data_IF_359662174576
#
_entry.id   IF_359662174576
#
_cell.length_a   1.000
_cell.length_b   1.000
_cell.length_c   1.000
_cell.angle_alpha   90.00
_cell.angle_beta   90.00
_cell.angle_gamma   90.00
#
_symmetry.space_group_name_H-M   'P 1'
#
loop_
_entity.id
_entity.type
_entity.pdbx_description
1 polymer ?
#
# COMPACT_ATOMS: atom_id res chain seq x y z
N UNK A 1 8.92 72.23 28.98
CA UNK A 1 10.41 71.96 28.79
C UNK A 1 10.57 70.63 30.22
N UNK A 2 10.93 69.28 29.87
CA UNK A 2 11.63 68.72 30.56
C UNK A 2 12.34 67.73 29.82
N UNK A 3 13.36 67.03 29.33
CA UNK A 3 14.30 66.44 28.56
C UNK A 3 13.97 65.23 29.40
N UNK A 4 14.03 64.15 28.17
CA UNK A 4 14.40 62.61 28.98
C UNK A 4 15.56 61.71 28.16
N UNK A 5 15.95 61.88 28.92
CA UNK A 5 17.86 61.09 29.06
C UNK A 5 17.18 59.62 28.46
N UNK A 6 18.14 59.07 27.03
CA UNK A 6 17.73 57.92 26.63
C UNK A 6 18.89 57.27 27.64
N UNK A 7 19.16 56.27 28.67
CA UNK A 7 20.03 55.39 28.82
C UNK A 7 20.69 54.32 27.71
N UNK A 8 22.09 54.75 27.38
CA UNK A 8 22.82 54.02 26.50
C UNK A 8 22.69 52.36 27.45
N UNK A 9 22.01 51.70 27.13
CA UNK A 9 22.15 49.90 27.81
C UNK A 9 23.42 49.70 27.03
N UNK A 10 23.97 48.40 27.55
CA UNK A 10 25.42 47.99 26.94
C UNK A 10 25.59 47.23 25.68
N UNK A 11 26.37 47.55 25.19
CA UNK A 11 26.56 47.12 23.80
C UNK A 11 26.53 45.49 23.90
N UNK A 12 27.36 44.99 24.98
CA UNK A 12 27.90 43.50 25.49
C UNK A 12 26.51 42.34 25.13
N UNK A 13 25.03 42.77 25.59
CA UNK A 13 23.98 41.59 25.21
C UNK A 13 23.46 41.89 23.72
N UNK A 14 24.12 42.52 22.61
CA UNK A 14 24.13 42.12 21.26
C UNK A 14 25.12 41.50 21.27
N UNK A 15 26.15 40.98 21.59
CA UNK A 15 27.14 40.58 21.01
C UNK A 15 27.35 38.70 21.74
N UNK A 16 26.47 38.67 22.86
CA UNK A 16 26.18 37.29 24.09
C UNK A 16 24.83 36.46 22.84
N UNK A 17 24.01 37.70 21.94
CA UNK A 17 22.90 37.08 21.37
C UNK A 17 23.63 36.53 19.99
N UNK A 18 24.37 36.49 19.31
CA UNK A 18 24.96 36.79 17.99
C UNK A 18 26.09 35.57 18.23
N UNK A 19 26.34 35.18 19.33
CA UNK A 19 26.98 33.96 20.05
C UNK A 19 26.26 32.61 19.67
N UNK A 20 24.80 33.05 20.55
CA UNK A 20 24.46 31.60 20.64
C UNK A 20 23.28 31.10 18.74
N UNK A 21 23.41 32.41 18.13
CA UNK A 21 23.09 31.98 16.37
C UNK A 21 24.50 31.14 16.05
N UNK A 22 25.28 30.41 16.58
CA UNK A 22 26.53 29.46 16.24
C UNK A 22 25.62 29.04 14.35
N UNK A 23 26.05 28.64 13.89
CA UNK A 23 25.70 28.34 12.36
C UNK A 23 25.00 26.50 12.90
N UNK A 24 24.22 26.56 12.13
CA UNK A 24 22.90 25.48 12.54
C UNK A 24 23.93 24.41 12.67
N UNK A 25 23.77 23.67 13.88
CA UNK A 25 24.18 21.92 13.89
C UNK A 25 23.39 21.77 12.59
N UNK A 26 23.67 21.34 11.75
CA UNK A 26 23.39 20.25 10.91
C UNK A 26 23.04 18.85 11.78
N UNK A 27 21.88 18.72 12.29
CA UNK A 27 22.06 17.34 13.43
C UNK A 27 21.97 16.15 12.33
N UNK A 28 23.58 15.63 12.74
CA UNK A 28 24.11 14.61 11.98
C UNK A 28 22.65 13.58 12.19
N UNK A 29 21.57 13.16 11.36
CA UNK A 29 20.63 12.07 11.37
C UNK A 29 20.94 11.07 11.50
N UNK A 30 21.26 11.15 12.96
CA UNK A 30 21.04 9.25 13.25
C UNK A 30 20.78 8.31 12.38
N UNK A 31 21.47 7.81 11.73
CA UNK A 31 20.70 6.43 10.71
C UNK A 31 19.89 5.30 11.61
N UNK A 32 19.14 5.05 11.43
CA UNK A 32 18.32 4.61 12.39
C UNK A 32 17.87 3.20 11.52
N UNK A 33 18.30 2.13 12.48
CA UNK A 33 18.36 0.70 11.73
C UNK A 33 17.21 0.08 11.80
N UNK A 34 16.52 0.00 11.09
CA UNK A 34 14.89 -0.73 11.18
C UNK A 34 15.36 -2.64 10.35
N UNK A 35 14.31 -3.33 11.00
CA UNK A 35 14.62 -4.87 10.61
C UNK A 35 12.72 -4.61 9.96
N UNK A 36 12.81 -5.67 9.11
CA UNK A 36 11.33 -5.74 8.75
C UNK A 36 9.93 -5.55 9.59
N UNK A 37 10.31 -6.49 10.44
CA UNK A 37 9.27 -6.68 11.76
C UNK A 37 9.12 -5.50 11.90
N UNK A 38 9.72 -4.75 12.37
CA UNK A 38 9.76 -3.46 12.76
C UNK A 38 9.07 -2.50 12.20
N UNK A 39 9.14 -2.44 10.67
CA UNK A 39 8.73 -1.67 9.35
C UNK A 39 7.26 -1.99 9.50
N UNK A 40 6.80 -3.23 9.30
CA UNK A 40 5.36 -4.13 9.22
C UNK A 40 4.66 -2.90 10.80
N UNK A 41 5.12 -3.84 11.75
CA UNK A 41 4.45 -3.25 12.96
C UNK A 41 4.21 -1.97 12.83
N UNK A 42 5.33 -1.11 12.54
CA UNK A 42 5.00 0.58 12.41
C UNK A 42 4.23 1.05 11.41
N UNK A 43 4.11 0.60 10.38
CA UNK A 43 2.80 1.14 9.29
C UNK A 43 1.60 0.50 9.45
N UNK A 44 1.42 -0.79 10.16
CA UNK A 44 0.39 -1.19 10.86
C UNK A 44 -0.48 -0.52 11.65
N UNK A 45 0.55 0.19 12.62
CA UNK A 45 -0.08 1.23 13.28
C UNK A 45 -0.60 2.60 12.97
N UNK A 46 0.64 3.49 12.04
CA UNK A 46 0.43 4.69 11.82
C UNK A 46 0.27 4.82 9.95
N UNK A 47 -0.53 3.76 9.67
CA UNK A 47 -1.22 4.17 8.06
C UNK A 47 -2.34 4.81 7.90
N UNK A 48 -2.18 5.19 7.43
CA UNK A 48 -3.99 6.37 7.17
C UNK A 48 -5.03 6.05 6.64
N UNK A 49 -4.48 4.74 5.61
CA UNK A 49 -5.57 3.78 5.55
C UNK A 49 -6.41 3.34 6.20
N UNK A 50 -5.37 2.84 7.24
CA UNK A 50 -5.88 1.37 8.17
C UNK A 50 -7.14 2.41 9.17
N UNK A 51 -6.51 3.50 9.54
CA UNK A 51 -7.34 4.25 10.16
C UNK A 51 -8.87 4.70 9.88
N UNK A 52 -8.62 4.81 8.26
CA UNK A 52 -9.60 5.30 7.39
C UNK A 52 -10.89 4.00 7.06
N UNK A 53 -10.38 2.29 6.78
CA UNK A 53 -11.07 1.35 7.16
C UNK A 53 -11.46 0.78 8.53
N UNK A 54 -10.82 2.03 8.97
CA UNK A 54 -11.62 1.78 11.27
C UNK A 54 -12.99 2.59 10.78
N UNK A 55 -12.64 3.52 10.67
CA UNK A 55 -13.59 4.63 10.63
C UNK A 55 -14.86 4.00 9.77
N UNK A 56 -14.76 3.78 8.46
CA UNK A 56 -15.63 3.22 7.52
C UNK A 56 -16.55 1.75 8.41
N UNK A 57 -15.68 1.26 8.73
CA UNK A 57 -16.19 0.33 9.65
C UNK A 57 -17.24 1.06 11.06
N UNK A 58 -16.95 1.80 11.85
CA UNK A 58 -17.61 2.68 12.92
C UNK A 58 -18.46 3.30 12.23
N UNK A 59 -18.80 3.78 10.30
CA UNK A 59 -20.24 4.55 9.94
C UNK A 59 -20.92 3.23 9.72
N UNK A 60 -20.74 2.01 9.35
CA UNK A 60 -21.57 1.04 8.90
C UNK A 60 -22.49 0.33 10.18
N UNK A 61 -21.45 0.64 11.30
CA UNK A 61 -21.89 -0.06 12.69
C UNK A 61 -22.87 1.43 13.30
N UNK A 62 -22.52 2.50 12.89
CA UNK A 62 -24.10 3.45 13.10
C UNK A 62 -24.99 3.50 12.39
N UNK A 63 -24.78 3.05 11.03
CA UNK A 63 -25.95 3.14 10.18
C UNK A 63 -26.69 1.70 10.42
N UNK A 64 -26.06 0.70 11.22
CA UNK A 64 -27.04 -0.83 11.92
C UNK A 64 -27.49 -0.25 12.89
N UNK A 65 -27.49 0.85 14.36
CA UNK A 65 -27.76 1.55 14.76
C UNK A 65 -29.79 1.76 14.56
N UNK A 66 -29.31 2.98 13.74
CA UNK A 66 -30.25 3.61 12.80
C UNK A 66 -31.32 2.12 11.87
N UNK A 67 -31.13 1.62 12.11
CA UNK A 67 -31.17 0.41 11.06
C UNK A 67 -32.88 0.44 11.29
N UNK A 68 -33.41 0.31 12.66
CA UNK A 68 -34.86 0.80 13.04
C UNK A 68 -35.13 2.35 12.53
N UNK A 69 -35.79 2.74 11.53
CA UNK A 69 -36.04 4.35 11.48
C UNK A 69 -37.19 3.85 10.89
N UNK A 70 -38.23 4.25 11.64
CA UNK A 70 -40.02 4.76 11.11
C UNK A 70 -39.77 6.05 10.59
N UNK A 71 -40.94 5.73 9.50
CA UNK A 71 -40.57 7.24 9.05
C UNK A 71 -41.17 8.27 10.23
N UNK A 72 -40.66 9.69 9.88
CA UNK A 72 -41.06 10.45 10.95
C UNK A 72 -42.60 11.01 11.03
N UNK A 73 -42.67 11.37 12.47
CA UNK A 73 -44.26 11.52 12.86
C UNK A 73 -44.43 12.91 11.63
N UNK A 74 -46.08 13.12 10.99
CA UNK A 74 -46.35 13.74 9.90
C UNK A 74 -47.52 14.53 11.30
N UNK A 75 -46.92 16.09 11.73
CA UNK A 75 -47.87 16.81 12.13
C UNK A 75 -48.85 17.49 11.14
N UNK A 76 -50.32 17.06 11.53
CA UNK A 76 -51.35 17.66 10.31
C UNK A 76 -51.97 18.73 11.45
N UNK A 77 -52.30 20.02 10.51
CA UNK A 77 -53.32 20.48 10.59
C UNK A 77 -54.44 21.08 9.99
N UNK A 78 -55.63 20.77 10.23
CA UNK A 78 -56.98 20.18 9.24
C UNK A 78 -57.70 21.19 9.98
N UNK A 79 -59.06 21.57 9.26
CA UNK A 79 -59.85 22.33 9.07
C UNK A 79 -60.91 22.16 8.94
N UNK A 80 -61.71 20.72 9.39
CA UNK A 80 -62.31 20.28 7.96
C UNK A 80 -63.80 20.41 7.94
N UNK A 81 -64.13 21.98 8.99
CA UNK A 81 -65.35 23.23 8.95
C UNK A 81 -65.14 23.95 8.85
N UNK A 82 -63.77 24.10 8.14
CA UNK A 82 -63.72 25.88 7.51
C UNK A 82 -63.50 26.75 8.72
N UNK A 83 -63.98 26.72 9.77
CA UNK A 83 -63.70 27.70 11.04
C UNK A 83 -62.47 27.22 12.25
N UNK A 84 -62.16 26.40 12.47
CA UNK A 84 -61.09 25.58 13.60
C UNK A 84 -59.73 25.02 12.91
N UNK A 85 -58.68 25.05 13.36
CA UNK A 85 -57.59 24.26 12.94
C UNK A 85 -57.80 23.17 14.21
N UNK A 86 -57.69 22.38 13.51
CA UNK A 86 -57.46 20.82 14.38
C UNK A 86 -55.80 20.08 14.00
N UNK A 87 -55.39 20.22 15.36
CA UNK A 87 -54.12 19.26 15.22
C UNK A 87 -53.61 18.25 15.02
N UNK A 88 -53.00 17.46 14.84
CA UNK A 88 -52.72 16.11 14.66
C UNK A 88 -51.42 15.35 14.21
N UNK A 89 -51.83 14.35 14.51
CA UNK A 89 -50.14 13.72 14.33
C UNK A 89 -50.60 12.42 13.66
N UNK A 90 -49.59 11.76 12.81
CA UNK A 90 -49.65 10.62 11.97
C UNK A 90 -48.16 10.12 11.77
N UNK A 91 -48.17 8.85 11.77
CA UNK A 91 -47.32 7.77 12.02
C UNK A 91 -47.80 6.69 11.14
N UNK A 92 -46.66 6.59 9.91
CA UNK A 92 -46.47 5.68 9.34
C UNK A 92 -44.82 4.55 10.13
N UNK A 93 -45.39 3.07 9.82
CA UNK A 93 -44.63 2.22 10.40
C UNK A 93 -44.91 1.32 9.53
N UNK A 94 -43.38 0.74 8.56
CA UNK A 94 -43.19 0.06 7.45
C UNK A 94 -43.92 -1.56 8.43
N UNK A 95 -44.50 -2.49 7.48
CA UNK A 95 -43.98 -4.07 8.38
C UNK A 95 -42.94 -4.11 8.93
N UNK A 96 -42.86 -4.95 10.48
CA UNK A 96 -41.36 -5.61 10.87
C UNK A 96 -40.44 -6.54 10.00
N UNK A 97 -41.12 -6.79 8.88
CA UNK A 97 -40.46 -7.28 8.25
C UNK A 97 -39.22 -6.86 7.41
N UNK A 98 -39.48 -5.11 7.01
CA UNK A 98 -38.59 -4.24 6.36
C UNK A 98 -37.59 -4.23 7.61
N UNK A 99 -37.87 -3.69 8.70
CA UNK A 99 -37.18 -3.24 9.42
C UNK A 99 -36.06 -4.37 9.90
N UNK A 100 -36.28 -5.70 9.52
CA UNK A 100 -35.34 -6.98 10.22
C UNK A 100 -34.54 -7.00 8.49
N UNK A 101 -34.92 -6.59 7.48
CA UNK A 101 -34.34 -6.96 6.54
C UNK A 101 -33.51 -5.91 6.07
N UNK A 102 -33.69 -4.04 6.77
CA UNK A 102 -32.82 -3.22 7.01
C UNK A 102 -31.73 -3.68 7.61
N UNK A 103 -31.77 -4.09 8.52
CA UNK A 103 -31.16 -4.60 9.89
C UNK A 103 -29.81 -5.67 9.05
N UNK A 104 -30.23 -6.69 8.03
CA UNK A 104 -29.32 -7.64 7.54
C UNK A 104 -28.41 -6.67 6.51
N UNK A 105 -29.11 -5.97 5.86
CA UNK A 105 -28.64 -5.32 4.46
C UNK A 105 -27.21 -4.46 5.75
N UNK A 106 -27.49 -3.65 6.78
CA UNK A 106 -26.49 -2.90 7.62
C UNK A 106 -25.21 -3.68 8.11
N UNK A 107 -25.76 -5.24 8.40
CA UNK A 107 -24.79 -6.22 9.20
C UNK A 107 -23.85 -6.90 7.84
N UNK A 108 -24.54 -7.22 6.84
CA UNK A 108 -24.04 -7.53 5.21
C UNK A 108 -22.87 -6.31 5.01
N UNK A 109 -23.60 -4.53 5.43
CA UNK A 109 -22.77 -3.73 4.94
C UNK A 109 -21.53 -3.72 6.46
N UNK A 110 -21.17 -4.14 7.53
CA UNK A 110 -20.51 -4.05 8.06
C UNK A 110 -18.71 -5.13 7.73
N UNK A 111 -19.83 -6.19 7.72
CA UNK A 111 -19.19 -7.69 7.30
C UNK A 111 -18.06 -7.22 5.77
N UNK A 112 -18.55 -6.16 5.16
CA UNK A 112 -17.93 -5.57 3.64
C UNK A 112 -16.99 -4.98 4.16
N UNK A 113 -17.13 -3.70 5.13
CA UNK A 113 -16.06 -3.31 5.49
C UNK A 113 -15.17 -3.85 6.00
N UNK A 114 -15.15 -4.41 7.28
CA UNK A 114 -14.50 -5.46 7.84
C UNK A 114 -13.78 -6.38 7.03
N UNK A 115 -14.06 -7.11 5.66
CA UNK A 115 -13.22 -6.93 4.63
C UNK A 115 -12.53 -6.61 4.19
N UNK A 116 -13.07 -5.33 3.61
CA UNK A 116 -11.98 -4.39 3.06
C UNK A 116 -10.68 -3.59 3.72
N UNK A 117 -10.85 -3.87 5.14
CA UNK A 117 -9.81 -3.73 5.81
C UNK A 117 -9.15 -4.32 6.06
N UNK A 118 -9.67 -5.68 5.71
CA UNK A 118 -8.48 -6.68 5.44
C UNK A 118 -7.63 -6.87 4.46
N UNK A 119 -8.15 -6.38 3.19
CA UNK A 119 -7.90 -6.05 2.40
C UNK A 119 -6.64 -4.94 2.41
N UNK A 120 -6.80 -3.66 2.98
CA UNK A 120 -6.26 -2.70 3.20
C UNK A 120 -5.29 -2.85 3.92
N UNK A 121 -5.00 -3.56 5.03
CA UNK A 121 -4.29 -4.29 5.69
C UNK A 121 -3.01 -5.56 4.98
N UNK A 122 -4.04 -6.06 4.16
CA UNK A 122 -2.56 -6.98 3.32
C UNK A 122 -1.61 -5.74 2.18
N UNK A 123 -2.47 -4.88 1.72
CA UNK A 123 -1.92 -3.88 0.84
C UNK A 123 -0.95 -3.22 1.42
N UNK A 124 -1.40 -2.46 2.52
CA UNK A 124 -0.22 -2.08 3.53
C UNK A 124 1.07 -2.83 3.70
N UNK A 125 0.94 -4.01 4.28
CA UNK A 125 2.10 -5.00 3.97
C UNK A 125 2.99 -5.32 3.05
N UNK A 126 2.27 -5.30 1.98
CA UNK A 126 2.44 -5.83 0.43
C UNK A 126 3.64 -4.46 0.20
N UNK A 127 3.27 -3.26 0.46
CA UNK A 127 3.29 -2.15 -0.08
C UNK A 127 4.98 -1.44 0.85
N UNK A 128 4.45 -1.85 2.27
CA UNK A 128 5.87 -2.10 2.95
C UNK A 128 7.11 -2.56 3.08
N UNK A 129 6.59 -4.34 2.59
CA UNK A 129 7.47 -5.08 1.93
C UNK A 129 8.44 -4.75 0.93
N UNK A 130 7.52 -4.06 -0.08
CA UNK A 130 8.41 -3.88 -1.00
C UNK A 130 9.20 -2.91 -1.10
N UNK A 131 8.69 -1.43 -0.27
CA UNK A 131 9.57 -0.57 -0.05
C UNK A 131 10.97 -0.99 0.73
N UNK A 132 10.82 -1.84 1.61
CA UNK A 132 12.10 -2.43 2.37
C UNK A 132 12.81 -2.84 1.38
N UNK A 133 12.58 -3.74 0.88
CA UNK A 133 13.14 -4.07 0.04
C UNK A 133 13.88 -3.78 -1.25
N UNK A 134 13.33 -2.10 -1.49
CA UNK A 134 13.68 -1.23 -2.66
C UNK A 134 14.83 -0.63 -1.70
N UNK A 135 14.97 -0.51 -0.36
CA UNK A 135 15.57 0.11 0.24
C UNK A 135 17.19 -0.36 -0.08
N UNK A 136 16.54 -1.91 0.42
CA UNK A 136 17.96 -3.05 0.93
C UNK A 136 18.85 -3.30 -0.75
N UNK A 137 18.01 -3.02 -1.76
CA UNK A 137 18.48 -3.43 -3.04
C UNK A 137 19.42 -1.61 -3.19
N UNK A 138 18.85 -0.62 -3.47
CA UNK A 138 19.48 0.67 -2.95
C UNK A 138 21.00 0.90 -2.38
N UNK A 139 20.54 0.72 -1.28
CA UNK A 139 21.93 0.19 -0.22
C UNK A 139 23.15 -0.52 -0.91
N UNK A 140 22.55 -1.85 -1.51
CA UNK A 140 23.70 -2.94 -1.73
C UNK A 140 24.25 -2.81 -3.43
N UNK A 141 23.39 -1.93 -4.38
CA UNK A 141 23.49 -1.23 -5.29
C UNK A 141 24.85 0.04 -5.14
N UNK A 142 24.50 1.19 -4.20
CA UNK A 142 25.52 2.04 -3.52
C UNK A 142 26.99 1.13 -3.29
N UNK A 143 26.79 0.28 -2.61
CA UNK A 143 28.26 -0.09 -1.72
C UNK A 143 29.28 -1.42 -3.13
N UNK A 144 28.56 -1.72 -4.39
CA UNK A 144 28.63 -2.49 -5.36
C UNK A 144 29.33 -1.24 -5.81
N UNK A 145 28.70 -0.10 -6.61
CA UNK A 145 29.24 1.16 -7.47
C UNK A 145 30.42 1.77 -6.69
N UNK A 146 30.46 2.19 -5.34
CA UNK A 146 31.55 3.14 -4.55
C UNK A 146 32.60 1.75 -4.33
N UNK A 147 32.47 0.63 -4.61
CA UNK A 147 33.82 -0.71 -4.88
C UNK A 147 34.18 -0.65 -6.17
N UNK A 148 33.27 -0.33 -7.23
CA UNK A 148 33.71 -0.37 -8.82
C UNK A 148 34.05 0.86 -8.86
N UNK A 149 33.78 2.29 -8.65
CA UNK A 149 34.25 3.46 -8.71
C UNK A 149 35.82 3.84 -7.43
N UNK A 150 35.91 2.97 -6.94
CA UNK A 150 37.22 3.20 -6.63
C UNK A 150 38.48 2.01 -6.93
N UNK A 151 37.79 1.16 -7.67
CA UNK A 151 38.76 0.67 -8.50
C UNK A 151 38.92 1.18 -9.50
N UNK A 152 38.29 1.48 -10.38
CA UNK A 152 38.29 2.66 -11.53
C UNK A 152 38.82 3.80 -11.44
N UNK A 153 38.94 4.19 -10.29
CA UNK A 153 39.89 5.50 -10.13
C UNK A 153 40.85 5.09 -9.68
N UNK A 154 41.30 3.86 -9.52
CA UNK A 154 42.68 3.58 -8.78
C UNK A 154 43.63 3.52 -10.20
N UNK A 155 42.82 2.57 -11.35
CA UNK A 155 43.45 2.48 -12.67
C UNK A 155 43.14 3.88 -13.55
N UNK A 156 42.09 4.53 -13.44
CA UNK A 156 42.54 5.86 -13.94
C UNK A 156 44.24 6.60 -13.53
N UNK A 157 44.75 6.68 -12.40
CA UNK A 157 45.51 7.18 -11.99
C UNK A 157 46.90 6.11 -12.43
N UNK A 158 46.71 5.02 -12.53
CA UNK A 158 47.75 3.76 -13.10
C UNK A 158 47.78 4.05 -14.17
N UNK A 159 46.51 4.26 -14.97
CA UNK A 159 46.81 4.40 -16.82
C UNK A 159 47.55 5.68 -16.68
N UNK A 160 47.48 7.03 -16.51
CA UNK A 160 48.05 8.18 -16.97
C UNK A 160 49.49 8.28 -16.19
N UNK A 161 49.82 7.38 -15.19
CA UNK A 161 51.15 6.84 -15.31
C UNK A 161 52.28 6.70 -16.64
N UNK A 162 51.61 5.35 -16.86
CA UNK A 162 51.78 4.78 -17.50
C UNK A 162 51.39 5.18 -19.02
N UNK A 163 50.81 6.13 -19.62
CA UNK A 163 50.94 7.42 -20.83
C UNK A 163 51.95 7.98 -20.24
N UNK A 164 52.24 8.73 -19.27
CA UNK A 164 53.10 9.80 -18.99
C UNK A 164 54.53 8.89 -19.45
N UNK A 165 54.98 7.57 -19.37
CA UNK A 165 55.92 6.66 -19.24
C UNK A 165 56.09 6.60 -20.83
N UNK A 166 55.14 6.60 -21.49
CA UNK A 166 54.94 6.21 -22.93
C UNK A 166 54.48 4.39 -23.33
N UNK A 167 53.72 4.04 -22.31
CA UNK A 167 53.49 2.38 -22.14
C UNK A 167 52.41 2.25 -22.65
N UNK A 168 51.59 3.17 -22.85
CA UNK A 168 50.19 3.12 -23.09
C UNK A 168 49.66 4.08 -24.25
N UNK A 169 49.08 3.48 -25.15
CA UNK A 169 48.51 4.76 -26.18
C UNK A 169 47.31 6.00 -25.81
N UNK A 170 47.25 7.01 -26.17
CA UNK A 170 46.22 7.65 -25.54
C UNK A 170 44.61 7.14 -25.61
N UNK A 171 44.43 6.24 -26.11
CA UNK A 171 42.98 5.58 -26.78
C UNK A 171 42.89 5.06 -25.19
N UNK A 172 43.99 4.10 -24.46
CA UNK A 172 43.64 3.48 -23.67
C UNK A 172 43.29 4.56 -22.11
N UNK A 173 44.41 5.57 -22.30
CA UNK A 173 44.13 6.39 -21.53
C UNK A 173 42.36 7.24 -21.42
N UNK A 174 42.09 7.53 -22.42
CA UNK A 174 40.84 8.03 -22.84
C UNK A 174 39.71 7.40 -22.49
N UNK A 175 39.82 5.80 -22.92
CA UNK A 175 38.84 4.98 -22.25
C UNK A 175 38.69 4.58 -20.73
N UNK A 176 39.52 4.49 -20.25
CA UNK A 176 40.17 4.36 -18.72
C UNK A 176 38.95 5.84 -18.30
N UNK A 177 39.58 6.57 -18.60
CA UNK A 177 38.52 8.44 -17.95
C UNK A 177 37.50 8.18 -18.22
N UNK A 178 36.91 7.65 -19.39
CA UNK A 178 35.60 7.14 -19.62
C UNK A 178 34.48 6.20 -18.83
N UNK A 179 35.40 5.29 -18.83
CA UNK A 179 34.82 3.94 -17.54
C UNK A 179 35.11 4.59 -16.67
N UNK A 180 35.93 5.40 -15.70
CA UNK A 180 35.83 6.02 -14.58
C UNK A 180 34.21 6.83 -14.02
N UNK A 181 34.75 7.82 -14.91
CA UNK A 181 33.72 8.90 -15.49
C UNK A 181 32.45 8.57 -15.21
N UNK A 182 32.12 7.16 -16.28
CA UNK A 182 30.78 5.98 -16.28
C UNK A 182 29.92 5.94 -15.09
N UNK A 183 31.19 5.26 -14.29
CA UNK A 183 30.50 4.53 -12.78
C UNK A 183 30.39 5.48 -11.85
N UNK A 184 31.13 7.07 -11.85
CA UNK A 184 31.25 8.35 -11.20
C UNK A 184 29.49 8.25 -11.30
N UNK A 185 29.15 7.96 -12.32
CA UNK A 185 27.93 8.77 -12.73
C UNK A 185 26.58 8.15 -12.17
N UNK A 186 26.72 6.77 -12.43
CA UNK A 186 26.10 6.13 -12.20
C UNK A 186 25.67 5.70 -10.60
N UNK A 187 27.01 6.04 -9.69
CA UNK A 187 27.30 6.30 -8.23
C UNK A 187 26.22 6.93 -8.09
N UNK A 188 26.55 8.31 -8.48
CA UNK A 188 25.74 9.46 -8.01
C UNK A 188 24.13 9.43 -8.66
N UNK A 189 23.44 8.35 -9.30
CA UNK A 189 22.33 8.26 -9.88
C UNK A 189 22.01 7.49 -8.55
N UNK A 190 22.54 6.19 -8.17
CA UNK A 190 22.18 4.88 -6.86
C UNK A 190 22.16 5.81 -6.17
N UNK A 191 22.86 6.73 -5.56
CA UNK A 191 22.84 7.77 -4.13
C UNK A 191 21.52 8.36 -4.18
N UNK A 192 21.18 9.16 -5.43
CA UNK A 192 19.91 9.96 -5.24
C UNK A 192 18.87 8.60 -5.44
N UNK A 193 19.02 7.62 -5.79
CA UNK A 193 17.76 6.47 -5.59
C UNK A 193 17.48 6.01 -3.88
N UNK A 194 18.96 5.30 -3.68
CA UNK A 194 18.94 5.37 -2.00
C UNK A 194 17.92 6.54 -1.28
N UNK A 195 18.21 7.62 -1.16
CA UNK A 195 18.04 8.75 -0.45
C UNK A 195 15.92 8.53 -0.73
N UNK A 196 15.11 8.39 -2.35
CA UNK A 196 14.22 8.17 -2.91
C UNK A 196 13.93 6.84 -1.90
N UNK A 197 14.60 6.24 -1.98
CA UNK A 197 13.94 4.82 -1.41
C UNK A 197 13.83 5.20 -0.01
N UNK A 198 14.64 5.58 0.98
CA UNK A 198 14.74 6.24 2.14
C UNK A 198 13.36 6.59 2.54
N UNK A 199 13.23 8.07 1.45
CA UNK A 199 12.31 8.51 1.56
C UNK A 199 10.96 8.22 1.85
N UNK A 200 10.62 6.92 0.81
CA UNK A 200 9.52 6.17 0.27
C UNK A 200 8.95 5.27 1.60
N UNK A 201 10.15 4.60 2.56
CA UNK A 201 9.76 3.68 3.55
C UNK A 201 9.42 4.92 4.03
N UNK A 202 10.17 6.01 4.79
CA UNK A 202 10.14 6.57 5.91
C UNK A 202 8.21 7.49 5.43
N UNK A 203 7.82 7.62 4.85
CA UNK A 203 6.59 7.98 4.70
C UNK A 203 6.01 6.90 5.01
N UNK A 204 5.68 5.80 4.81
CA UNK A 204 4.97 4.44 4.96
C UNK A 204 4.86 4.19 6.40
N UNK A 205 5.97 4.49 7.01
CA UNK A 205 6.38 4.84 8.35
C UNK A 205 5.75 6.17 9.39
N UNK A 206 5.26 6.87 8.67
CA UNK A 206 5.10 7.86 9.08
C UNK A 206 6.13 8.47 9.86
N UNK A 207 7.48 8.57 9.38
CA UNK A 207 8.70 9.20 9.14
C UNK A 207 9.23 9.67 8.26
N UNK A 208 8.66 10.75 7.29
CA UNK A 208 10.01 11.02 5.99
C UNK A 208 11.38 12.07 6.23
N UNK A 209 11.84 11.59 7.34
CA UNK A 209 13.06 12.78 7.46
C UNK A 209 13.99 11.67 8.17
N UNK A 210 13.74 10.72 8.51
CA UNK A 210 14.46 9.68 9.02
C UNK A 210 15.53 8.54 7.84
N UNK A 211 16.90 8.99 8.23
CA UNK A 211 18.04 8.52 7.43
C UNK A 211 17.78 6.78 7.76
N UNK A 212 16.63 5.96 7.20
CA UNK A 212 16.82 4.66 7.27
C UNK A 212 17.70 3.99 6.43
N UNK A 213 18.25 2.62 7.55
CA UNK A 213 19.19 2.09 6.81
C UNK A 213 18.75 0.97 7.19
N UNK A 214 18.66 -0.48 6.34
CA UNK A 214 18.13 -1.93 6.52
C UNK A 214 19.07 -2.74 7.49
N UNK A 215 18.70 -3.41 8.84
CA UNK A 215 19.28 -4.42 9.82
C UNK A 215 19.73 -5.73 9.15
N UNK A 216 19.46 -5.91 8.00
CA UNK A 216 20.05 -7.17 7.00
C UNK A 216 20.50 -6.65 5.58
N UNK A 217 21.69 -7.21 4.82
CA UNK A 217 22.16 -6.83 3.66
C UNK A 217 21.32 -7.96 2.99
N UNK A 218 21.03 -7.09 1.10
CA UNK A 218 20.58 -8.17 0.38
C UNK A 218 21.18 -9.48 -0.37
N UNK A 219 22.57 -8.96 0.13
CA UNK A 219 23.46 -10.32 -0.30
C UNK A 219 23.66 -11.47 0.37
N UNK A 220 23.70 -11.20 2.05
CA UNK A 220 23.82 -12.55 3.10
C UNK A 220 22.49 -13.05 2.93
N UNK A 221 21.36 -12.69 2.70
CA UNK A 221 19.68 -13.55 2.21
C UNK A 221 19.64 -14.59 1.00
N UNK A 222 20.53 -14.46 0.14
CA UNK A 222 20.27 -15.14 -1.36
C UNK A 222 20.79 -16.39 -0.76
N UNK A 223 21.87 -16.89 -0.01
CA UNK A 223 21.73 -18.24 0.25
C UNK A 223 20.62 -19.27 0.86
N UNK A 224 20.09 -18.17 2.11
CA UNK A 224 19.30 -18.64 2.58
C UNK A 224 17.70 -18.93 1.66
N UNK A 225 17.49 -18.36 0.96
CA UNK A 225 16.13 -17.86 -0.23
C UNK A 225 16.43 -19.25 -1.23
N UNK A 226 17.63 -19.35 -1.72
CA UNK A 226 18.03 -20.79 -2.31
C UNK A 226 17.63 -21.79 -1.80
N UNK A 227 17.69 -22.38 -0.19
CA UNK A 227 17.33 -23.34 0.18
C UNK A 227 16.17 -23.27 0.76
N UNK A 228 15.38 -22.18 1.13
CA UNK A 228 13.83 -21.60 1.38
C UNK A 228 12.77 -21.84 -0.12
N UNK A 229 13.52 -20.94 -0.81
CA UNK A 229 12.94 -20.87 -2.08
C UNK A 229 12.74 -22.14 -2.82
N UNK A 230 13.32 -23.47 -2.81
CA UNK A 230 13.22 -24.81 -3.03
C UNK A 230 12.31 -25.38 -2.29
N UNK A 231 12.13 -25.49 -1.13
CA UNK A 231 11.49 -26.24 -0.10
C UNK A 231 10.39 -25.62 -0.76
N UNK A 232 9.86 -24.22 -0.11
CA UNK A 232 8.59 -23.78 -0.68
C UNK A 232 8.13 -23.90 -2.25
N UNK A 233 8.78 -23.97 -3.34
CA UNK A 233 8.44 -23.82 -4.29
C UNK A 233 7.96 -25.82 -4.80
N UNK A 234 8.86 -26.73 -4.18
CA UNK A 234 8.65 -28.28 -4.54
C UNK A 234 7.16 -28.69 -3.74
N UNK A 235 6.65 -27.94 -2.91
CA UNK A 235 5.51 -27.90 -1.98
C UNK A 235 4.08 -27.01 -2.24
N UNK A 236 4.46 -26.65 -3.61
CA UNK A 236 3.29 -25.67 -4.23
C UNK A 236 2.87 -26.80 -5.66
N UNK A 237 1.27 -27.46 -5.20
CA UNK A 237 0.56 -27.60 -6.50
C UNK A 237 0.49 -26.75 -7.51
N UNK A 238 1.04 -27.44 -8.46
CA UNK A 238 0.65 -26.09 -10.08
C UNK A 238 -0.79 -25.97 -9.85
N UNK A 239 -1.72 -26.45 -9.28
CA UNK A 239 -2.80 -25.72 -9.43
C UNK A 239 -3.80 -25.95 -8.31
N UNK A 240 -3.00 -25.33 -7.27
CA UNK A 240 -3.55 -24.88 -5.90
C UNK A 240 -4.75 -23.53 -6.04
N UNK A 241 -6.07 -24.20 -6.69
CA UNK A 241 -7.10 -22.90 -6.73
C UNK A 241 -7.22 -22.88 -4.85
N UNK A 242 -7.01 -23.76 -4.07
CA UNK A 242 -7.62 -23.44 -2.48
C UNK A 242 -6.29 -22.55 -2.00
N UNK A 243 -5.31 -22.24 -2.72
CA UNK A 243 -4.70 -21.15 -2.23
C UNK A 243 -4.92 -19.47 -2.09
N UNK A 244 -6.23 -19.28 -3.02
CA UNK A 244 -6.81 -17.79 -4.05
C UNK A 244 -7.84 -17.86 -2.85
N UNK A 245 -8.30 -19.07 -2.08
CA UNK A 245 -9.61 -18.93 -1.34
C UNK A 245 -9.52 -17.99 0.08
N UNK A 246 -8.10 -18.02 0.73
CA UNK A 246 -7.53 -16.97 1.48
C UNK A 246 -7.01 -15.80 1.13
N UNK A 247 -7.55 -15.35 -0.08
CA UNK A 247 -7.52 -13.95 -0.21
C UNK A 247 -7.95 -13.02 -0.14
N UNK A 248 -8.16 -11.91 0.58
CA UNK A 248 -8.69 -10.85 1.33
C UNK A 248 -9.46 -10.50 0.41
N UNK A 249 -9.13 -10.32 -0.90
CA UNK A 249 -9.29 -9.59 -1.91
C UNK A 249 -11.19 -10.01 -2.41
N UNK A 250 -10.75 -11.62 -2.72
CA UNK A 250 -11.76 -12.20 -2.91
C UNK A 250 -12.69 -12.65 -1.72
N UNK A 251 -12.45 -12.64 -0.85
CA UNK A 251 -13.31 -12.81 0.92
C UNK A 251 -14.06 -11.46 0.49
N UNK A 252 -13.84 -9.90 0.39
CA UNK A 252 -13.98 -8.53 -0.07
C UNK A 252 -15.83 -9.14 -1.28
N UNK A 253 -14.86 -9.26 -2.22
CA UNK A 253 -15.51 -9.49 -3.06
C UNK A 253 -17.01 -10.91 -3.31
N UNK A 254 -17.12 -11.54 -2.03
CA UNK A 254 -17.62 -12.73 -2.25
C UNK A 254 -18.85 -11.70 -1.08
N UNK A 255 -18.76 -11.21 -0.11
CA UNK A 255 -19.00 -10.31 0.80
C UNK A 255 -19.83 -9.41 0.57
N UNK A 256 -19.44 -8.81 -0.93
CA UNK A 256 -20.48 -7.95 -1.61
C UNK A 256 -21.10 -8.65 -2.36
N UNK A 257 -21.34 -9.92 -2.99
CA UNK A 257 -22.43 -10.45 -3.05
C UNK A 257 -23.43 -10.75 -2.14
N UNK A 258 -23.40 -10.97 -1.31
CA UNK A 258 -23.73 -11.39 -0.13
C UNK A 258 -24.62 -10.12 0.37
N UNK A 259 -23.77 -9.36 0.76
CA UNK A 259 -24.51 -7.31 0.87
C UNK A 259 -25.86 -6.97 -0.35
N UNK A 260 -25.26 -7.27 -1.67
CA UNK A 260 -26.22 -7.22 -3.19
C UNK A 260 -27.17 -8.32 -2.88
N UNK A 261 -27.44 -9.50 -2.03
CA UNK A 261 -28.74 -10.60 -2.15
C UNK A 261 -29.37 -10.02 -1.08
N UNK A 262 -28.34 -8.99 0.20
CA UNK A 262 -29.73 -8.68 1.02
C UNK A 262 -30.16 -7.54 1.12
N UNK A 263 -29.72 -6.45 -0.15
CA UNK A 263 -30.74 -5.89 -0.71
C UNK A 263 -31.87 -5.91 -1.56
N UNK A 264 -31.36 -6.77 -1.97
CA UNK A 264 -32.66 -7.43 -2.85
C UNK A 264 -33.71 -8.21 -2.33
N UNK A 265 -33.48 -8.44 -1.09
CA UNK A 265 -34.48 -9.16 0.30
C UNK A 265 -35.02 -7.55 0.40
N UNK A 266 -34.34 -6.82 1.17
CA UNK A 266 -35.30 -5.72 1.48
C UNK A 266 -36.02 -5.08 0.54
N UNK A 267 -35.71 -5.07 -0.95
CA UNK A 267 -36.40 -4.38 -2.05
C UNK A 267 -38.07 -5.43 -1.98
N UNK A 268 -37.44 -6.45 -2.14
CA UNK A 268 -38.68 -7.50 -2.11
C UNK A 268 -39.50 -7.35 -0.81
N UNK A 269 -39.26 -7.00 0.54
CA UNK A 269 -39.70 -6.49 1.37
C UNK A 269 -40.70 -5.22 1.68
N UNK A 270 -40.67 -4.45 1.38
CA UNK A 270 -40.74 -2.88 1.10
C UNK A 270 -42.14 -3.13 -0.06
N UNK A 271 -42.52 -4.37 -0.23
CA UNK A 271 -43.68 -4.15 -1.31
C UNK A 271 -44.61 -4.77 -0.20
N UNK A 272 -44.67 -5.04 0.93
CA UNK A 272 -45.55 -5.28 2.02
C UNK A 272 -45.90 -3.93 2.37
N UNK A 273 -47.30 -3.82 2.55
CA UNK A 273 -48.22 -2.54 2.85
C UNK A 273 -47.48 -1.74 4.30
N UNK A 274 -48.00 -0.70 4.45
CA UNK A 274 -47.34 -0.43 5.96
C UNK A 274 -48.42 0.51 6.25
N UNK A 275 -48.28 0.24 8.04
CA UNK A 275 -49.21 0.84 8.85
C UNK A 275 -49.07 2.16 9.33
N UNK A 276 -50.47 3.02 9.34
CA UNK A 276 -50.82 3.93 9.36
C UNK A 276 -51.33 4.34 10.92
N UNK A 277 -51.33 5.25 11.94
CA UNK A 277 -51.74 4.89 13.34
C UNK A 277 -51.94 6.92 13.33
N UNK A 278 -52.98 7.49 13.50
CA UNK A 278 -53.01 9.16 13.64
C UNK A 278 -53.42 9.11 14.82
N UNK A 279 -53.92 10.37 15.26
CA UNK A 279 -54.40 10.79 16.56
C UNK A 279 -54.75 12.19 16.02
N UNK A 280 -55.84 12.76 16.29
CA UNK A 280 -56.40 14.13 15.84
C UNK A 280 -57.10 14.68 16.61
N UNK A 281 -57.31 15.77 17.24
CA UNK A 281 -57.86 16.24 18.81
C UNK A 281 -58.53 17.44 17.36
N UNK A 282 -60.45 16.79 17.99
CA UNK A 282 -61.48 17.50 17.39
C UNK A 282 -62.06 18.06 18.67
N UNK A 283 -61.60 19.18 19.09
CA UNK A 283 -61.96 19.56 20.31
C UNK A 283 -63.30 21.02 20.03
N UNK A 284 -64.26 20.04 20.01
CA UNK A 284 -65.22 20.59 19.46
C UNK A 284 -66.52 20.78 20.49
N UNK A 285 -67.49 21.84 20.80
CA UNK A 285 -68.12 21.83 22.15
C UNK A 285 -69.05 20.81 22.09
N UNK A 286 -69.49 20.04 21.37
CA UNK A 286 -71.05 19.60 21.01
C UNK A 286 -70.74 18.05 20.29
N UNK A 287 -69.17 17.80 20.22
CA UNK A 287 -69.29 16.34 19.82
C UNK A 287 -69.24 15.14 20.92
N UNK A 288 -69.34 14.13 20.77
CA UNK A 288 -69.61 13.13 21.33
C UNK A 288 -68.13 12.46 21.54
N UNK A 289 -67.55 13.08 20.51
CA UNK A 289 -65.73 12.45 20.20
C UNK A 289 -65.17 12.95 20.31
N UNK A 290 -64.57 13.50 21.48
CA UNK A 290 -63.28 14.72 21.88
C UNK A 290 -62.18 14.21 21.06
N UNK A 291 -62.04 12.77 20.49
CA UNK A 291 -60.89 12.17 20.38
C UNK A 291 -60.84 11.45 19.12
N UNK A 292 -59.73 11.12 18.17
CA UNK A 292 -60.29 10.67 16.68
C UNK A 292 -58.68 9.78 16.31
N UNK A 293 -58.83 8.58 16.85
CA UNK A 293 -57.61 7.31 16.27
C UNK A 293 -57.90 7.04 14.47
N UNK A 294 -56.91 7.31 13.85
CA UNK A 294 -57.32 6.82 12.74
C UNK A 294 -56.55 5.65 12.72
N UNK A 295 -56.71 4.60 11.83
CA UNK A 295 -55.68 3.59 11.59
C UNK A 295 -56.11 3.26 9.86
N UNK A 296 -54.84 3.44 9.42
CA UNK A 296 -54.99 3.08 7.76
C UNK A 296 -53.56 2.04 7.70
N UNK A 297 -53.96 1.45 6.20
CA UNK A 297 -52.50 0.77 5.30
C UNK A 297 -52.76 1.49 3.92
N UNK A 298 -51.33 2.03 4.14
CA UNK A 298 -50.49 2.32 3.01
C UNK A 298 -50.63 1.10 1.81
N UNK A 299 -51.13 0.95 0.96
CA UNK A 299 -51.07 -0.44 0.12
C UNK A 299 -50.19 0.33 -1.26
N UNK A 300 -49.41 -0.24 -1.76
CA UNK A 300 -47.98 -0.31 -2.70
C UNK A 300 -49.48 -0.36 -4.03
N UNK A 301 -50.14 0.55 -4.64
CA UNK A 301 -50.60 0.34 -5.91
C UNK A 301 -49.92 0.29 -6.91
N UNK A 302 -48.45 1.49 -7.28
CA UNK A 302 -47.79 1.72 -8.11
C UNK A 302 -46.82 0.10 -8.70
N UNK A 303 -47.49 -0.72 -8.97
CA UNK A 303 -46.42 -2.25 -9.08
C UNK A 303 -45.34 -1.88 -10.10
N UNK A 304 -45.51 -1.03 -11.18
CA UNK A 304 -44.07 -0.96 -12.23
C UNK A 304 -43.30 -0.58 -11.30
N UNK A 305 -43.32 0.49 -10.56
CA UNK A 305 -42.49 1.37 -9.50
C UNK A 305 -41.83 -0.11 -8.89
N UNK A 306 -42.29 -0.80 -7.96
CA UNK A 306 -41.74 -1.62 -7.58
C UNK A 306 -41.13 -3.32 -8.23
N UNK A 307 -41.80 -3.31 -9.37
CA UNK A 307 -40.92 -4.17 -10.46
C UNK A 307 -40.15 -3.36 -11.29
N UNK A 308 -39.67 -2.31 -11.46
CA UNK A 308 -38.52 -1.36 -11.72
C UNK A 308 -37.54 -1.17 -10.40
N UNK A 309 -37.78 -1.21 -9.43
CA UNK A 309 -36.35 -1.25 -8.36
C UNK A 309 -36.34 -2.89 -8.27
N UNK A 310 -36.86 -3.94 -8.23
CA UNK A 310 -36.49 -5.17 -8.36
C UNK A 310 -35.93 -5.55 -9.19
N UNK A 311 -35.76 -5.36 -10.37
CA UNK A 311 -35.28 -5.86 -11.50
C UNK A 311 -33.79 -5.03 -11.24
N UNK A 312 -33.85 -3.48 -10.77
CA UNK A 312 -32.86 -2.64 -11.02
C UNK A 312 -31.56 -3.54 -9.79
N UNK A 313 -32.81 -3.88 -8.63
CA UNK A 313 -31.66 -4.54 -7.50
C UNK A 313 -30.95 -6.16 -7.76
N UNK A 314 -32.33 -6.43 -8.68
CA UNK A 314 -31.50 -8.37 -9.63
C UNK A 314 -30.23 -8.10 -10.38
N UNK A 315 -30.70 -7.08 -11.14
CA UNK A 315 -29.36 -6.25 -11.78
C UNK A 315 -28.23 -6.14 -11.44
N UNK A 316 -28.12 -5.85 -9.96
CA UNK A 316 -26.94 -5.24 -9.36
C UNK A 316 -26.19 -6.40 -8.85
N UNK A 317 -27.39 -7.65 -8.14
CA UNK A 317 -27.20 -8.35 -7.61
C UNK A 317 -26.26 -9.36 -8.58
N UNK A 318 -26.52 -9.70 -9.81
CA UNK A 318 -25.86 -10.47 -10.99
C UNK A 318 -24.54 -9.88 -11.40
N UNK A 319 -24.61 -8.47 -11.70
CA UNK A 319 -23.43 -7.49 -11.43
C UNK A 319 -22.50 -7.51 -10.50
N UNK A 320 -22.70 -7.55 -9.65
CA UNK A 320 -21.43 -8.47 -8.18
C UNK A 320 -21.63 -9.49 -8.33
N UNK A 321 -22.19 -10.91 -9.11
CA UNK A 321 -21.52 -12.12 -9.26
C UNK A 321 -20.66 -12.21 -10.33
N UNK A 322 -21.05 -11.36 -11.67
CA UNK A 322 -19.81 -11.01 -12.74
C UNK A 322 -18.78 -10.55 -12.20
N UNK A 323 -18.62 -9.81 -11.32
CA UNK A 323 -17.54 -8.85 -10.64
C UNK A 323 -16.52 -10.07 -9.65
N UNK A 324 -17.52 -10.58 -9.03
CA UNK A 324 -16.43 -12.07 -8.58
C UNK A 324 -15.96 -12.90 -9.50
N UNK A 325 -16.30 -13.18 -10.54
CA UNK A 325 -15.57 -14.18 -11.35
C UNK A 325 -15.11 -13.51 -12.02
N UNK A 326 -14.88 -12.16 -12.95
CA UNK A 326 -13.66 -11.58 -13.09
C UNK A 326 -12.48 -11.30 -12.16
N UNK A 327 -13.01 -11.06 -10.47
CA UNK A 327 -11.87 -10.90 -9.97
C UNK A 327 -10.99 -12.62 -9.20
N UNK A 328 -11.74 -13.30 -9.69
CA UNK A 328 -11.38 -14.55 -9.70
C UNK A 328 -10.43 -14.59 -10.67
N UNK A 329 -10.41 -14.66 -11.88
CA UNK A 329 -9.75 -14.75 -13.06
C UNK A 329 -8.86 -14.05 -12.70
N UNK A 330 -8.86 -12.44 -12.47
CA UNK A 330 -7.58 -11.74 -12.70
C UNK A 330 -6.88 -12.57 -11.87
N UNK A 331 -6.99 -12.76 -10.27
CA UNK A 331 -6.53 -13.00 -9.40
C UNK A 331 -5.81 -14.68 -9.78
N UNK A 332 -6.29 -15.59 -10.28
CA UNK A 332 -5.81 -16.52 -11.06
C UNK A 332 -4.53 -16.37 -11.60
N UNK A 333 -5.13 -15.51 -12.79
CA UNK A 333 -3.69 -14.96 -13.99
C UNK A 333 -2.36 -14.52 -13.07
N UNK A 334 -2.65 -13.24 -11.89
CA UNK A 334 -1.82 -12.90 -11.05
C UNK A 334 -0.82 -13.98 -10.62
N UNK A 335 -1.84 -14.84 -9.61
CA UNK A 335 -1.10 -16.03 -9.03
C UNK A 335 0.16 -16.72 -10.03
N UNK A 336 -0.67 -17.46 -10.87
CA UNK A 336 0.48 -18.02 -12.13
C UNK A 336 1.48 -17.75 -12.37
N UNK A 337 1.57 -15.81 -12.58
CA UNK A 337 2.33 -15.15 -13.01
C UNK A 337 3.15 -15.05 -12.23
N UNK A 338 2.75 -14.44 -10.58
CA UNK A 338 4.03 -14.44 -9.83
C UNK A 338 4.57 -15.92 -9.37
N UNK A 339 3.92 -17.25 -9.33
CA UNK A 339 4.50 -18.46 -9.48
C UNK A 339 5.38 -18.68 -10.23
N UNK A 340 5.48 -18.60 -11.75
CA UNK A 340 6.24 -18.61 -12.93
C UNK A 340 7.54 -17.84 -12.82
N UNK A 341 7.37 -16.50 -12.41
CA UNK A 341 8.43 -14.92 -12.02
C UNK A 341 9.19 -15.90 -10.83
N UNK A 342 8.65 -16.61 -9.85
CA UNK A 342 9.49 -16.71 -8.70
C UNK A 342 10.19 -18.33 -8.62
N UNK A 343 10.12 -19.07 -9.86
CA UNK A 343 10.45 -20.23 -10.51
C UNK A 343 11.37 -20.14 -11.35
N UNK A 344 11.08 -18.64 -12.20
CA UNK A 344 12.35 -18.73 -12.70
C UNK A 344 13.73 -18.13 -12.34
N UNK A 345 13.31 -17.05 -11.62
CA UNK A 345 14.34 -15.97 -10.91
C UNK A 345 14.50 -17.20 -9.72
N UNK A 346 14.11 -17.99 -9.24
CA UNK A 346 14.47 -19.25 -7.96
C UNK A 346 15.73 -19.93 -8.86
N UNK A 347 15.96 -20.81 -10.39
CA UNK A 347 16.66 -21.19 -11.36
C UNK A 347 17.71 -20.22 -11.35
N UNK A 348 17.71 -18.53 -11.65
CA UNK A 348 18.42 -17.79 -11.89
C UNK A 348 19.43 -17.92 -10.74
N UNK A 349 19.01 -17.75 -9.27
CA UNK A 349 19.46 -17.28 -7.75
C UNK A 349 20.48 -18.03 -7.97
N UNK A 350 20.47 -19.99 -8.19
CA UNK A 350 20.42 -20.78 -8.19
C UNK A 350 22.12 -20.88 -8.61
N UNK A 351 22.19 -20.48 -9.89
CA UNK A 351 23.11 -20.53 -11.09
C UNK A 351 24.06 -19.38 -10.35
N UNK A 352 23.66 -17.91 -9.81
CA UNK A 352 24.50 -16.93 -9.48
C UNK A 352 25.48 -17.25 -8.48
N UNK A 353 24.67 -18.08 -7.10
CA UNK A 353 24.70 -18.55 -6.02
C UNK A 353 25.91 -19.37 -6.29
N UNK A 354 25.46 -20.14 -7.00
CA UNK A 354 26.92 -21.65 -7.12
C UNK A 354 28.11 -21.27 -7.74
N UNK A 355 27.75 -20.58 -9.13
CA UNK A 355 28.76 -20.54 -10.05
C UNK A 355 29.30 -18.71 -10.77
N UNK A 356 28.62 -18.12 -10.55
CA UNK A 356 28.46 -16.53 -11.21
C UNK A 356 29.15 -15.73 -9.98
N UNK A 357 28.87 -15.45 -8.91
CA UNK A 357 29.13 -15.18 -7.67
C UNK A 357 30.82 -15.13 -7.56
N UNK A 358 31.24 -16.27 -6.80
CA UNK A 358 32.26 -17.00 -7.34
C UNK A 358 33.23 -17.32 -8.48
N UNK A 359 32.80 -17.05 -9.20
CA UNK A 359 33.64 -16.73 -10.79
C UNK A 359 33.63 -15.58 -10.96
N UNK A 360 32.31 -14.67 -11.01
CA UNK A 360 33.30 -13.34 -10.96
C UNK A 360 34.25 -12.44 -9.72
N UNK A 361 34.22 -13.26 -8.72
CA UNK A 361 35.29 -12.47 -7.61
C UNK A 361 36.57 -13.58 -8.01
N UNK A 362 36.78 -14.69 -8.79
CA UNK A 362 37.87 -14.57 -9.03
C UNK A 362 38.12 -14.17 -10.52
N UNK A 363 36.91 -13.54 -11.38
CA UNK A 363 38.27 -13.14 -12.65
C UNK A 363 38.73 -11.12 -12.10
N UNK A 364 37.53 -11.11 -10.90
CA UNK A 364 38.55 -9.72 -10.54
C UNK A 364 39.90 -9.77 -10.32
N UNK A 365 39.90 -10.29 -9.07
CA UNK A 365 41.23 -10.80 -8.82
C UNK A 365 42.20 -11.55 -9.60
N UNK A 366 41.97 -12.41 -10.05
CA UNK A 366 42.76 -12.67 -11.47
C UNK A 366 43.38 -11.72 -12.51
N UNK A 367 42.28 -11.12 -13.18
CA UNK A 367 42.34 -9.88 -13.86
C UNK A 367 43.62 -9.03 -13.40
N UNK A 368 43.19 -8.40 -12.19
CA UNK A 368 44.25 -7.38 -11.46
C UNK A 368 45.91 -7.92 -11.23
N UNK A 369 45.64 -9.33 -11.18
CA UNK A 369 47.02 -10.04 -11.06
C UNK A 369 47.74 -9.89 -11.84
N UNK A 370 47.45 -10.72 -12.66
CA UNK A 370 48.37 -10.44 -14.52
C UNK A 370 47.88 -9.40 -15.05
N UNK A 371 47.63 -8.25 -14.78
CA UNK A 371 47.55 -6.61 -15.24
C UNK A 371 48.32 -6.59 -14.86
N UNK A 372 49.17 -6.57 -13.38
CA UNK A 372 50.33 -6.11 -12.18
C UNK A 372 51.20 -6.76 -12.31
N UNK A 373 51.57 -8.20 -13.03
CA UNK A 373 52.50 -8.61 -14.11
C UNK A 373 52.78 -8.65 -14.96
N UNK A 374 51.76 -7.24 -15.63
CA UNK A 374 52.18 -7.17 -17.28
C UNK A 374 51.92 -8.47 -18.05
N UNK A 375 50.93 -9.24 -17.96
CA UNK A 375 51.01 -10.61 -18.31
C UNK A 375 49.40 -10.54 -19.62
N UNK A 376 49.05 -9.45 -19.02
CA UNK A 376 47.19 -9.12 -19.49
C UNK A 376 47.76 -7.83 -20.23
N UNK A 377 47.14 -7.12 -21.45
CA UNK A 377 46.80 -6.00 -21.58
C UNK A 377 45.69 -5.22 -21.45
N UNK A 378 45.80 -3.84 -21.05
CA UNK A 378 44.57 -3.16 -20.32
C UNK A 378 43.04 -3.40 -20.94
N UNK A 379 43.18 -3.32 -22.43
CA UNK A 379 41.56 -4.11 -22.64
C UNK A 379 41.04 -5.05 -22.33
N UNK A 380 41.78 -6.15 -22.00
CA UNK A 380 41.93 -7.24 -21.78
C UNK A 380 41.29 -7.30 -19.92
N UNK A 381 41.89 -6.52 -19.53
CA UNK A 381 41.41 -6.11 -18.11
C UNK A 381 40.00 -5.71 -17.39
N UNK A 382 39.79 -3.96 -18.97
CA UNK A 382 38.96 -4.05 -18.47
C UNK A 382 37.65 -4.68 -19.37
N UNK A 383 37.88 -5.49 -20.09
CA UNK A 383 36.54 -6.53 -20.18
C UNK A 383 36.51 -7.38 -19.29
N UNK A 384 37.30 -8.15 -19.00
CA UNK A 384 36.96 -8.57 -17.61
C UNK A 384 36.28 -8.41 -16.69
N UNK A 385 36.82 -6.92 -16.16
CA UNK A 385 36.04 -6.52 -15.29
C UNK A 385 34.61 -6.18 -15.11
N UNK A 386 34.49 -5.21 -16.53
CA UNK A 386 33.37 -5.06 -16.95
C UNK A 386 32.25 -6.19 -16.85
N UNK A 387 32.74 -7.36 -17.63
CA UNK A 387 32.11 -8.93 -17.21
C UNK A 387 31.95 -9.17 -15.74
N UNK A 388 33.02 -9.47 -15.22
CA UNK A 388 32.80 -9.46 -14.13
C UNK A 388 31.38 -9.08 -13.06
N UNK A 389 31.33 -7.73 -12.96
CA UNK A 389 30.58 -6.46 -12.76
C UNK A 389 29.29 -6.63 -13.36
N UNK A 390 28.87 -6.84 -14.30
CA UNK A 390 27.94 -7.15 -14.94
C UNK A 390 26.71 -8.57 -13.86
N UNK A 391 27.60 -9.69 -14.01
CA UNK A 391 28.14 -10.80 -13.10
C UNK A 391 26.83 -10.52 -12.00
N UNK A 392 27.66 -9.60 -11.15
CA UNK A 392 27.68 -9.35 -10.14
C UNK A 392 26.44 -8.43 -9.91
N UNK A 393 26.21 -7.51 -10.46
CA UNK A 393 24.78 -6.37 -11.12
C UNK A 393 23.81 -7.21 -11.21
N UNK A 394 23.60 -8.51 -12.12
CA UNK A 394 22.74 -8.96 -12.02
C UNK A 394 22.48 -10.12 -11.42
N UNK A 395 23.23 -10.81 -10.17
CA UNK A 395 23.09 -11.19 -9.20
C UNK A 395 21.82 -10.44 -8.13
N UNK A 396 22.65 -9.25 -7.68
CA UNK A 396 21.15 -7.80 -7.20
C UNK A 396 20.51 -8.00 -8.04
N UNK A 397 20.16 -7.84 -8.79
CA UNK A 397 18.92 -7.14 -9.23
C UNK A 397 18.07 -9.13 -9.22
N UNK A 398 18.54 -9.84 -9.53
CA UNK A 398 17.82 -11.30 -9.71
C UNK A 398 17.55 -11.64 -7.89
N UNK A 399 18.30 -11.00 -6.90
CA UNK A 399 17.60 -11.82 -5.83
C UNK A 399 16.33 -10.13 -5.23
N UNK A 400 16.61 -9.30 -6.10
CA UNK A 400 15.66 -8.19 -5.46
C UNK A 400 13.93 -8.87 -6.44
N UNK A 401 14.08 -9.34 -7.37
CA UNK A 401 13.04 -9.85 -8.46
C UNK A 401 12.56 -11.13 -8.17
N UNK A 402 13.47 -11.78 -7.41
CA UNK A 402 13.24 -13.25 -6.54
C UNK A 402 12.37 -12.70 -5.38
N UNK A 403 12.57 -11.80 -4.68
CA UNK A 403 11.83 -11.50 -3.22
C UNK A 403 10.91 -10.74 -4.01
N UNK A 404 10.71 -9.78 -5.10
CA UNK A 404 9.09 -9.20 -5.26
C UNK A 404 8.69 -10.30 -5.40
N UNK A 405 8.52 -11.25 -6.64
CA UNK A 405 7.67 -12.26 -7.06
C UNK A 405 7.30 -13.08 -5.58
N UNK A 406 8.08 -12.97 -4.58
CA UNK A 406 7.37 -13.89 -3.54
C UNK A 406 6.93 -13.03 -2.83
N UNK A 407 6.82 -11.54 -2.55
CA UNK A 407 6.21 -10.59 -1.97
C UNK A 407 4.62 -10.98 -2.29
N UNK A 408 5.02 -10.46 -3.66
CA UNK A 408 3.57 -10.48 -4.43
C UNK A 408 2.87 -12.28 -4.27
N UNK A 409 3.41 -13.08 -4.72
CA UNK A 409 2.72 -14.63 -4.25
C UNK A 409 1.93 -14.77 -3.13
N UNK A 410 2.57 -14.32 -1.93
CA UNK A 410 2.75 -14.29 -0.75
C UNK A 410 1.10 -13.16 -0.15
N UNK A 411 1.30 -11.93 -0.86
CA UNK A 411 -0.35 -11.18 -0.77
C UNK A 411 -1.27 -11.81 -1.59
N UNK A 412 -1.52 -12.50 -2.52
CA UNK A 412 -2.14 -13.35 -3.68
C UNK A 412 -3.05 -13.97 -2.53
N UNK A 413 -2.04 -15.00 -2.06
CA UNK A 413 -2.15 -15.66 -0.79
C UNK A 413 -2.73 -15.96 0.58
N UNK A 414 -2.69 -14.31 0.37
CA UNK A 414 -3.27 -13.54 2.14
C UNK A 414 -2.36 -14.00 3.31
N UNK A 415 -0.96 -13.97 2.97
CA UNK A 415 -0.15 -14.11 4.23
C UNK A 415 0.83 -12.78 4.01
#
# INVERSE_FOLDING_TARGET
MTYFELKRGPRWLLVLLVLLLGPGREAAQAQTVIGLDSAEARSLRRHPRLRQSDREIEEQRALKRGSFSPANPDLLFSAPTGERWAPGVVQTIDFPNVYRRQRQVAEAGIGLAERNREVSRATVLRDTRLAYLSLQFAEAQVRQLTYQDSLYQALRVATERLFAAGEITSLQRISTEAEARQVAVQLLQATADLRAAQRRLGLLLGQPTAALVTSTDLRRSGPELVQTGGALLSGLPLEDSTALLRSPTLAAATQNVALSQSGISLVRARRTPALTVGYQNQAFENSALRYRFQFGVSVPIWFWTYRSQLQAATARGEAAGYQLQAQRLELSSLYEQALADTRKFSASLGYYEQTGVPQSGAIISQSQRLFRAGEISYLVLIQSLNQAFTIQNTYLTTIRDYRQALIELNYLRGE
#
